data_IF_306674772421
#
_entry.id   IF_306674772421
#
_cell.length_a   1.000
_cell.length_b   1.000
_cell.length_c   1.000
_cell.angle_alpha   90.00
_cell.angle_beta   90.00
_cell.angle_gamma   90.00
#
_symmetry.space_group_name_H-M   'P 1'
#
loop_
_entity.id
_entity.type
_entity.pdbx_description
1 polymer ?
#
# COMPACT_ATOMS: atom_id res chain seq x y z
N UNK A 1 5.86 -2.18 -0.01
CA UNK A 1 4.21 -2.38 0.02
C UNK A 1 3.86 -1.12 -1.01
N UNK A 2 3.35 -1.17 -2.04
CA UNK A 2 2.78 -0.36 -3.27
C UNK A 2 1.46 -0.42 -3.76
N UNK A 3 0.97 -0.19 -4.56
CA UNK A 3 -0.18 -0.66 -5.24
C UNK A 3 0.20 0.19 -6.74
N UNK A 4 -0.11 -0.87 -8.02
CA UNK A 4 0.53 -0.11 -9.23
C UNK A 4 -1.00 -0.41 -10.42
N UNK A 5 -1.49 0.75 -11.08
CA UNK A 5 -2.72 0.68 -11.65
C UNK A 5 -2.06 0.04 -13.20
N UNK A 6 -2.39 -0.79 -13.62
CA UNK A 6 -2.18 -2.10 -14.87
C UNK A 6 -3.41 -1.66 -15.70
N UNK A 7 -2.52 -1.51 -17.16
CA UNK A 7 -3.59 -0.79 -18.51
C UNK A 7 -3.30 -1.98 -19.20
N UNK A 8 -1.96 -2.14 -19.83
CA UNK A 8 -2.00 -3.59 -20.56
C UNK A 8 -0.79 -4.45 -19.93
N UNK A 9 -0.38 -5.27 -21.12
CA UNK A 9 0.94 -6.10 -20.73
C UNK A 9 2.46 -4.98 -20.89
N UNK A 10 3.04 -4.88 -19.70
CA UNK A 10 3.98 -4.13 -19.83
C UNK A 10 3.79 -2.84 -19.44
N UNK A 11 2.67 -2.24 -19.49
CA UNK A 11 1.96 -0.79 -19.37
C UNK A 11 1.10 -0.61 -17.57
N UNK A 12 2.08 0.40 -17.07
CA UNK A 12 1.60 0.63 -15.50
C UNK A 12 1.64 1.84 -15.09
N UNK A 13 0.76 2.23 -14.17
CA UNK A 13 1.23 3.49 -13.30
C UNK A 13 1.48 3.38 -11.83
N UNK A 14 2.12 4.18 -10.96
CA UNK A 14 2.12 3.90 -9.98
C UNK A 14 0.38 4.61 -9.25
N UNK A 15 0.15 3.96 -8.42
CA UNK A 15 -1.68 3.81 -7.93
C UNK A 15 -1.22 4.37 -6.82
N UNK A 16 -2.63 5.26 -5.93
CA UNK A 16 -2.73 5.11 -4.21
C UNK A 16 -2.73 3.82 -3.54
N UNK A 17 -2.31 3.88 -2.33
CA UNK A 17 -2.08 2.39 -1.42
C UNK A 17 -3.74 1.34 -1.34
N UNK A 18 -4.74 2.62 -1.77
CA UNK A 18 -6.10 1.94 -1.34
C UNK A 18 -6.64 0.79 -2.82
N UNK A 19 -6.56 -0.84 -2.56
CA UNK A 19 -6.73 -1.57 -3.57
C UNK A 19 -7.57 -1.05 -4.75
N UNK A 20 -9.00 -0.51 -4.31
CA UNK A 20 -9.33 0.08 -5.65
C UNK A 20 -9.41 1.38 -6.31
N UNK A 21 -7.86 1.59 -6.01
CA UNK A 21 -7.18 2.43 -7.23
C UNK A 21 -5.82 2.31 -7.97
N UNK A 22 -5.80 0.97 -7.59
CA UNK A 22 -4.85 0.35 -8.41
C UNK A 22 -5.22 -0.82 -9.02
N UNK A 23 -4.32 -2.25 -9.12
CA UNK A 23 -4.48 -3.43 -9.70
C UNK A 23 -4.03 -4.70 -8.67
N UNK A 24 -3.98 -4.23 -7.30
CA UNK A 24 -3.62 -5.02 -6.48
C UNK A 24 -4.58 -5.14 -5.33
N UNK A 25 -4.69 -6.43 -4.87
CA UNK A 25 -5.46 -6.38 -3.53
C UNK A 25 -4.20 -6.38 -2.49
N UNK A 26 -4.50 -4.96 -1.82
CA UNK A 26 -3.80 -4.72 -0.65
C UNK A 26 -4.08 -5.46 0.71
N UNK A 27 -5.38 -5.60 1.04
CA UNK A 27 -5.75 -6.68 1.78
C UNK A 27 -5.48 -7.82 1.53
N UNK A 28 -4.93 -8.62 0.59
CA UNK A 28 -4.40 -9.92 0.51
C UNK A 28 -3.42 -10.16 0.68
N UNK A 29 -2.37 -8.85 0.48
CA UNK A 29 -1.20 -9.02 0.24
C UNK A 29 -0.57 -9.06 1.77
N UNK A 30 -0.80 -7.83 2.66
CA UNK A 30 -0.49 -7.70 3.73
C UNK A 30 -1.07 -8.62 4.74
N UNK A 31 -2.35 -8.92 4.49
CA UNK A 31 -2.77 -10.53 5.04
C UNK A 31 -1.81 -11.80 4.76
N UNK A 32 -0.88 -12.08 3.71
CA UNK A 32 -0.31 -12.90 3.33
C UNK A 32 1.27 -12.72 4.05
N UNK A 33 1.25 -11.96 4.31
CA UNK A 33 2.34 -11.04 5.27
C UNK A 33 2.51 -11.18 6.56
N UNK A 34 1.35 -11.07 7.38
CA UNK A 34 1.11 -11.64 8.12
C UNK A 34 0.46 -13.23 8.54
N UNK A 35 0.29 -14.14 7.54
CA UNK A 35 0.08 -14.98 7.97
C UNK A 35 1.34 -15.65 8.07
N UNK A 36 2.54 -15.38 7.41
CA UNK A 36 3.68 -15.74 6.76
C UNK A 36 4.89 -15.66 7.95
N UNK A 37 4.12 -14.23 9.40
CA UNK A 37 4.97 -14.38 10.35
C UNK A 37 6.22 -13.58 9.81
N UNK A 38 5.93 -12.59 8.71
CA UNK A 38 6.48 -11.43 8.43
C UNK A 38 6.78 -10.31 9.97
N UNK A 39 8.06 -10.08 10.41
CA UNK A 39 8.13 -9.32 11.32
C UNK A 39 9.45 -8.02 10.86
N UNK A 40 9.79 -8.07 9.78
CA UNK A 40 10.46 -7.43 9.04
C UNK A 40 9.96 -5.88 9.13
N UNK A 41 10.98 -5.10 8.64
CA UNK A 41 10.43 -3.83 8.55
C UNK A 41 9.75 -3.36 6.87
N UNK A 42 8.35 -2.75 6.99
CA UNK A 42 7.65 -2.23 5.58
C UNK A 42 7.21 -1.31 5.64
N UNK A 43 7.56 -0.21 4.67
CA UNK A 43 7.36 1.06 4.18
C UNK A 43 6.52 1.27 2.91
N UNK A 44 6.04 2.25 2.84
CA UNK A 44 4.58 2.41 1.64
C UNK A 44 5.45 2.60 0.26
N UNK A 45 6.82 2.48 0.10
CA UNK A 45 7.52 2.61 -0.98
C UNK A 45 7.24 3.98 -1.80
N UNK A 46 6.68 3.81 -3.05
CA UNK A 46 6.26 5.17 -3.94
C UNK A 46 4.96 5.46 -3.26
N UNK A 47 4.51 6.87 -4.20
CA UNK A 47 2.97 7.50 -3.79
C UNK A 47 3.14 8.44 -4.70
N UNK A 48 1.35 8.82 -5.05
CA UNK A 48 1.31 9.77 -5.89
C UNK A 48 2.15 11.33 -5.39
N UNK A 49 2.06 12.47 -6.60
CA UNK A 49 2.34 13.44 -5.94
C UNK A 49 1.16 14.39 -5.98
N UNK A 50 0.85 15.13 -4.98
CA UNK A 50 -0.10 15.35 -4.59
C UNK A 50 -0.79 16.91 -3.67
N UNK A 51 -1.28 17.66 -3.68
CA UNK A 51 -1.70 18.71 -3.09
C UNK A 51 -0.56 19.88 -3.55
N UNK A 52 -0.03 19.68 -4.58
CA UNK A 52 0.64 20.78 -5.35
C UNK A 52 2.19 20.89 -4.28
N UNK A 53 2.56 19.12 -4.22
CA UNK A 53 4.09 19.21 -3.45
C UNK A 53 4.64 18.66 -4.42
N UNK A 54 6.33 19.58 -3.99
CA UNK A 54 7.17 19.51 -5.05
C UNK A 54 8.56 18.66 -4.49
N UNK A 55 8.62 17.28 -5.14
CA UNK A 55 9.47 16.41 -5.01
C UNK A 55 9.67 15.48 -6.18
N UNK A 56 11.27 14.69 -5.88
CA UNK A 56 10.68 13.48 -6.94
C UNK A 56 9.52 12.80 -6.53
N UNK A 57 9.55 12.37 -8.07
CA UNK A 57 7.92 11.37 -8.38
C UNK A 57 8.02 10.19 -7.32
N UNK A 58 7.18 9.87 -6.89
CA UNK A 58 7.15 9.00 -5.95
C UNK A 58 7.87 8.83 -4.39
N UNK A 59 8.27 9.89 -4.05
CA UNK A 59 8.68 10.52 -2.98
C UNK A 59 8.93 11.50 -1.98
N UNK A 60 7.10 11.77 -2.73
CA UNK A 60 6.76 13.43 -2.28
C UNK A 60 5.91 12.55 -0.74
N UNK A 61 5.68 13.44 0.18
CA UNK A 61 5.02 13.25 1.94
C UNK A 61 4.63 12.72 1.78
N UNK A 62 3.36 13.44 1.44
CA UNK A 62 1.83 13.29 1.44
C UNK A 62 1.05 11.58 0.87
N UNK A 63 1.49 11.05 -0.12
CA UNK A 63 0.86 10.01 -0.46
C UNK A 63 1.43 8.81 0.29
N UNK A 64 2.43 9.21 0.52
CA UNK A 64 3.35 7.87 1.00
C UNK A 64 3.07 8.07 2.83
N UNK A 65 2.55 9.05 3.17
CA UNK A 65 2.32 9.06 4.58
C UNK A 65 0.50 8.46 4.73
N UNK A 66 -0.37 8.82 3.68
CA UNK A 66 -1.37 7.85 4.15
C UNK A 66 -1.27 6.92 3.34
N UNK A 67 -0.53 5.76 2.47
CA UNK A 67 -0.08 5.16 2.32
C UNK A 67 0.26 4.11 3.37
N UNK A 68 1.67 4.46 4.56
CA UNK A 68 1.76 3.88 5.51
C UNK A 68 0.34 3.64 6.44
N UNK A 69 -0.13 5.01 6.75
CA UNK A 69 -1.60 4.85 7.59
C UNK A 69 -2.49 3.81 6.93
N UNK A 70 -2.91 3.95 5.88
CA UNK A 70 -3.73 2.28 5.55
C UNK A 70 -2.99 1.17 5.39
N UNK A 71 -1.88 0.99 5.39
CA UNK A 71 -1.22 -0.28 5.62
C UNK A 71 -1.26 -0.73 6.71
N UNK A 72 -0.71 -0.20 8.21
CA UNK A 72 -1.10 -0.10 9.17
C UNK A 72 -2.82 -0.72 9.95
N UNK A 73 -3.42 0.23 9.23
CA UNK A 73 -4.52 -0.39 9.52
C UNK A 73 -4.99 -1.35 8.95
N UNK A 74 -4.72 -2.06 8.04
CA UNK A 74 -4.96 -3.14 7.46
C UNK A 74 -4.22 -4.11 7.98
N UNK A 75 -3.01 -3.98 8.40
CA UNK A 75 -2.40 -4.91 9.06
C UNK A 75 -2.98 -5.18 10.79
N UNK A 76 -3.70 -4.15 11.54
CA UNK A 76 -4.85 -3.82 12.71
C UNK A 76 -5.27 -4.89 12.55
N UNK A 77 -6.43 -4.56 11.46
CA UNK A 77 -7.62 -5.49 10.78
C UNK A 77 -7.36 -6.78 10.90
N UNK A 78 -6.32 -6.90 10.30
CA UNK A 78 -5.95 -8.54 9.84
C UNK A 78 -6.35 -9.42 11.23
N UNK A 79 -5.21 -8.78 12.07
CA UNK A 79 -4.59 -9.14 13.27
C UNK A 79 -5.84 -9.11 14.26
N UNK A 80 -6.78 -8.32 14.56
CA UNK A 80 -7.95 -8.31 15.23
C UNK A 80 -8.96 -9.58 15.00
N UNK A 81 -8.87 -9.48 13.39
CA UNK A 81 -9.71 -10.84 13.12
C UNK A 81 -9.39 -12.16 12.95
N UNK A 82 -8.70 -12.20 12.92
CA UNK A 82 -8.01 -13.50 13.20
C UNK A 82 -8.20 -14.06 15.35
N UNK A 83 -8.27 -13.16 15.90
CA UNK A 83 -8.50 -13.05 17.25
C UNK A 83 -9.26 -13.08 17.78
N UNK A 84 -10.25 -13.08 16.72
CA UNK A 84 -11.87 -12.94 17.17
C UNK A 84 -12.72 -14.33 16.84
N UNK A 85 -11.43 -15.18 15.79
CA UNK A 85 -11.76 -16.71 15.38
C UNK A 85 -11.62 -17.13 16.88
#
# INVERSE_FOLDING_TARGET
IRNLHHFESGVFEEAAHLSSDGSFDLYEIVKALHETGFEGPARPDHGRMIWGEVAMPGYGLYDRALGASYILGLYEAIQKNEQRK
#
